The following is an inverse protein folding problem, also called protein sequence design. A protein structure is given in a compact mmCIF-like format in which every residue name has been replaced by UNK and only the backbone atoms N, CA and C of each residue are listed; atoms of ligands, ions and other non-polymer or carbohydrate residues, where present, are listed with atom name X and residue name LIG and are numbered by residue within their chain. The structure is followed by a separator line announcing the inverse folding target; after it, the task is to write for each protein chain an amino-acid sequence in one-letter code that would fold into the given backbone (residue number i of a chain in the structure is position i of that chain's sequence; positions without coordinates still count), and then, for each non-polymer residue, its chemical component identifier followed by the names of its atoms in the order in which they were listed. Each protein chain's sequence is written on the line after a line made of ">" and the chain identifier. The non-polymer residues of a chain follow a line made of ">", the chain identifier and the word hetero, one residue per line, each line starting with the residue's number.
data_IF_212203160181
#
_entry.id   IF_212203160181
#
_cell.length_a   1.000
_cell.length_b   1.000
_cell.length_c   1.000
_cell.angle_alpha   90.00
_cell.angle_beta   90.00
_cell.angle_gamma   90.00
#
_symmetry.space_group_name_H-M   'P 1'
#
loop_
_entity.id
_entity.type
_entity.pdbx_description
1 polymer ?
#
# COMPACT_ATOMS: atom_id res chain seq x y z
N UNK A 1 -1.90 13.83 -25.66
CA UNK A 1 -1.77 12.30 -25.54
C UNK A 1 -0.87 12.11 -24.89
N UNK A 2 1.07 12.68 -25.39
CA UNK A 2 1.96 12.40 -25.15
C UNK A 2 2.43 12.79 -22.90
N UNK A 3 1.62 13.67 -22.59
CA UNK A 3 1.83 14.54 -21.74
C UNK A 3 0.99 13.23 -20.07
N UNK A 4 -0.30 12.32 -20.88
CA UNK A 4 -0.50 11.58 -19.65
C UNK A 4 -0.16 10.03 -19.42
N UNK A 5 0.87 9.84 -20.86
CA UNK A 5 1.61 8.67 -21.05
C UNK A 5 2.86 8.67 -20.16
N UNK A 6 3.48 10.04 -19.93
CA UNK A 6 4.56 10.55 -19.21
C UNK A 6 4.30 10.15 -17.96
N UNK A 7 2.74 10.62 -17.67
CA UNK A 7 2.63 9.90 -16.22
C UNK A 7 2.48 9.33 -15.71
N UNK A 8 2.02 8.04 -16.53
CA UNK A 8 2.13 6.39 -16.44
C UNK A 8 3.68 5.73 -16.43
N UNK A 9 4.36 6.23 -17.53
CA UNK A 9 5.77 6.08 -17.48
C UNK A 9 6.41 6.34 -16.07
N UNK A 10 6.65 7.57 -15.17
CA UNK A 10 6.83 7.65 -14.24
C UNK A 10 6.61 6.78 -13.14
N UNK A 11 5.51 7.09 -13.16
CA UNK A 11 4.74 5.89 -12.39
C UNK A 11 5.29 4.67 -12.36
N UNK A 12 5.70 4.19 -13.58
CA UNK A 12 6.70 3.09 -13.84
C UNK A 12 8.15 2.94 -13.65
N UNK A 13 8.69 4.33 -13.82
CA UNK A 13 10.26 4.24 -13.72
C UNK A 13 10.99 3.78 -12.34
N UNK A 14 10.26 3.50 -11.44
CA UNK A 14 10.65 2.98 -10.25
C UNK A 14 10.97 1.35 -10.58
N UNK A 15 11.20 0.72 -11.55
CA UNK A 15 11.72 -0.51 -11.24
C UNK A 15 12.74 -1.20 -10.19
N UNK A 16 11.72 -1.97 -9.97
CA UNK A 16 12.09 -2.80 -8.75
C UNK A 16 11.67 -2.21 -6.90
N UNK A 17 10.44 -2.03 -7.00
CA UNK A 17 9.68 -1.74 -5.09
C UNK A 17 8.93 -2.91 -4.95
N UNK A 18 9.04 -3.78 -3.89
CA UNK A 18 8.35 -4.90 -3.41
C UNK A 18 7.74 -5.19 -1.29
N UNK A 19 6.72 -5.48 -0.97
CA UNK A 19 5.99 -4.98 -0.13
C UNK A 19 6.93 -4.64 1.03
N UNK A 20 5.85 -3.74 1.79
CA UNK A 20 5.51 -3.76 3.55
C UNK A 20 5.29 -4.71 3.95
N UNK A 21 5.91 -5.15 4.87
CA UNK A 21 5.91 -6.13 5.75
C UNK A 21 7.04 -6.03 7.01
N UNK A 22 5.77 -6.31 8.09
CA UNK A 22 6.88 -5.66 9.39
C UNK A 22 6.49 -7.59 10.12
N UNK A 23 5.71 -8.34 9.86
CA UNK A 23 5.37 -9.39 10.67
C UNK A 23 6.39 -10.16 11.12
N UNK A 24 7.09 -10.89 10.46
CA UNK A 24 8.25 -11.36 10.68
C UNK A 24 8.79 -10.90 11.92
N UNK A 25 9.17 -10.04 11.67
CA UNK A 25 10.52 -8.94 12.64
C UNK A 25 9.65 -8.35 14.01
N UNK A 26 8.24 -8.24 13.98
CA UNK A 26 7.60 -7.22 15.08
C UNK A 26 8.30 -7.99 16.31
N UNK A 27 8.58 -8.97 16.76
CA UNK A 27 8.96 -9.76 18.06
C UNK A 27 10.84 -9.44 17.90
N UNK A 28 11.02 -9.11 16.72
CA UNK A 28 12.76 -9.47 16.99
C UNK A 28 13.57 -8.44 17.74
N UNK A 29 14.89 -8.58 17.55
CA UNK A 29 15.68 -7.47 18.38
C UNK A 29 16.18 -6.58 17.39
N UNK A 30 15.20 -6.44 16.38
CA UNK A 30 15.29 -5.31 15.53
C UNK A 30 14.60 -4.05 16.00
N UNK A 31 15.60 -3.14 16.78
CA UNK A 31 14.62 -2.15 17.27
C UNK A 31 13.91 -1.00 16.61
N UNK A 32 14.83 -0.77 15.36
CA UNK A 32 13.91 0.60 14.64
C UNK A 32 12.34 -0.48 13.95
N UNK A 33 12.69 -1.56 13.76
CA UNK A 33 11.41 -2.12 13.26
C UNK A 33 10.53 -2.65 14.22
N UNK A 34 10.66 -2.87 15.68
CA UNK A 34 9.47 -2.74 16.23
C UNK A 34 9.16 -1.20 16.32
N UNK A 35 9.72 -0.18 16.59
CA UNK A 35 9.50 1.25 16.71
C UNK A 35 8.81 1.25 15.87
N UNK A 36 8.73 1.11 14.53
CA UNK A 36 8.00 1.25 13.37
C UNK A 36 6.91 1.42 13.67
N UNK A 37 6.39 -0.18 14.39
CA UNK A 37 4.93 -1.21 14.03
C UNK A 37 4.27 -0.78 15.79
N UNK A 38 5.24 -0.12 16.84
CA UNK A 38 4.89 0.09 18.11
C UNK A 38 5.36 1.29 18.52
N UNK A 39 4.65 2.32 18.93
CA UNK A 39 5.27 3.46 19.44
C UNK A 39 6.30 2.81 21.21
N UNK A 40 5.34 2.07 21.80
CA UNK A 40 6.06 1.98 22.93
C UNK A 40 7.15 0.88 22.90
N UNK A 41 8.03 0.80 21.89
CA UNK A 41 9.52 0.08 21.66
C UNK A 41 9.89 0.52 22.57
N UNK A 42 11.41 0.30 23.23
CA UNK A 42 11.46 0.55 24.19
C UNK A 42 12.99 0.35 24.14
N UNK A 43 14.21 0.48 23.51
CA UNK A 43 15.65 -0.10 23.86
C UNK A 43 16.30 -0.69 24.79
N UNK A 44 16.85 -1.63 24.39
CA UNK A 44 17.89 -1.65 25.62
C UNK A 44 19.30 -0.99 25.74
N UNK A 45 19.36 -0.37 24.34
CA UNK A 45 20.51 1.24 24.85
C UNK A 45 20.24 2.29 25.16
N UNK A 46 21.56 2.90 25.32
CA UNK A 46 20.55 4.48 25.92
C UNK A 46 20.67 5.20 24.80
N UNK A 47 21.52 5.35 23.56
CA UNK A 47 20.82 6.03 22.36
C UNK A 47 20.87 4.90 20.94
N UNK A 48 19.75 5.43 20.39
CA UNK A 48 19.82 5.15 18.99
C UNK A 48 19.75 5.82 17.63
N UNK A 49 20.49 5.72 17.20
CA UNK A 49 20.64 6.26 15.66
C UNK A 49 20.62 5.84 14.59
N UNK A 50 19.46 5.56 13.75
CA UNK A 50 19.44 5.27 12.30
C UNK A 50 20.66 5.56 11.24
N UNK A 51 20.66 4.61 11.01
CA UNK A 51 21.25 4.78 9.24
C UNK A 51 20.70 5.71 8.01
N UNK A 52 21.37 6.95 7.63
CA UNK A 52 20.58 7.63 7.04
C UNK A 52 20.26 7.02 5.69
N UNK A 53 18.44 7.19 5.53
CA UNK A 53 18.08 6.55 4.07
C UNK A 53 17.86 5.07 4.08
N UNK A 54 18.25 4.37 4.94
CA UNK A 54 18.37 3.16 4.98
C UNK A 54 17.99 2.63 7.20
N UNK A 55 17.88 3.38 7.66
CA UNK A 55 17.22 3.27 9.20
C UNK A 55 16.43 1.97 8.98
N UNK A 56 15.33 1.87 8.27
CA UNK A 56 14.34 0.85 7.56
C UNK A 56 13.11 1.25 6.65
N UNK A 57 13.79 0.38 5.58
CA UNK A 57 13.09 0.32 3.75
C UNK A 57 12.09 -0.89 4.48
N UNK A 58 11.05 -0.35 3.75
CA UNK A 58 9.78 -1.54 4.01
C UNK A 58 9.01 -0.93 2.87
N UNK A 59 9.04 -2.09 1.54
CA UNK A 59 8.19 -1.88 0.57
C UNK A 59 7.09 -2.43 -0.21
N UNK A 60 6.95 -2.44 -1.76
CA UNK A 60 5.77 -2.86 -2.32
C UNK A 60 4.33 -4.01 -2.10
N UNK A 61 4.53 -5.61 -2.80
CA UNK A 61 3.60 -5.71 -3.52
C UNK A 61 2.87 -7.51 -2.77
N UNK A 62 1.28 -6.02 -3.25
CA UNK A 62 0.06 -7.75 -2.79
C UNK A 62 -0.93 -7.72 -4.16
N UNK A 63 -1.34 -8.69 -4.96
CA UNK A 63 -1.57 -8.98 -5.69
C UNK A 63 -2.82 -10.28 -5.92
N UNK A 64 -4.12 -9.83 -6.37
CA UNK A 64 -5.16 -11.04 -6.48
C UNK A 64 -4.47 -12.03 -7.31
N UNK A 65 -3.61 -12.13 -8.11
CA UNK A 65 -2.91 -13.10 -8.79
C UNK A 65 -1.53 -13.28 -8.50
N UNK A 66 -1.21 -14.42 -8.94
CA UNK A 66 0.24 -14.76 -9.23
C UNK A 66 0.66 -15.33 -10.64
N UNK A 67 1.90 -14.75 -10.83
CA UNK A 67 2.60 -14.75 -12.15
C UNK A 67 2.02 -16.01 -13.36
N UNK A 68 2.23 -17.20 -12.41
CA UNK A 68 1.63 -18.49 -13.23
C UNK A 68 0.29 -18.73 -13.08
N UNK A 69 -0.85 -17.88 -12.76
CA UNK A 69 -2.22 -17.73 -12.59
C UNK A 69 -2.65 -16.76 -13.93
N UNK A 70 -1.94 -15.54 -14.00
CA UNK A 70 -1.54 -14.86 -15.49
C UNK A 70 -1.22 -15.29 -16.89
N UNK A 71 -0.34 -16.09 -16.32
CA UNK A 71 0.60 -16.24 -17.70
C UNK A 71 0.94 -18.06 -17.84
N UNK A 72 0.06 -18.38 -19.01
CA UNK A 72 0.26 -19.97 -19.60
C UNK A 72 1.22 -20.16 -20.62
N UNK A 73 2.03 -21.10 -20.53
CA UNK A 73 2.50 -21.65 -21.61
C UNK A 73 1.75 -22.20 -22.43
N UNK A 74 1.96 -22.08 -23.87
CA UNK A 74 1.22 -22.86 -24.77
C UNK A 74 2.14 -23.79 -25.37
N UNK A 75 1.40 -24.09 -25.86
CA UNK A 75 2.61 -25.73 -26.77
C UNK A 75 3.55 -25.26 -27.87
N UNK A 76 3.71 -23.99 -28.36
CA UNK A 76 4.67 -23.08 -28.90
C UNK A 76 5.78 -22.88 -27.93
N UNK A 77 5.69 -22.87 -26.99
CA UNK A 77 6.62 -22.31 -25.91
C UNK A 77 6.50 -20.69 -25.21
N UNK A 78 5.68 -20.31 -26.04
CA UNK A 78 5.45 -18.55 -25.68
C UNK A 78 4.07 -18.51 -24.67
N UNK A 79 4.36 -17.62 -23.39
CA UNK A 79 3.20 -17.46 -22.52
C UNK A 79 2.04 -16.26 -23.47
N UNK A 80 1.69 -16.74 -22.75
CA UNK A 80 0.00 -15.89 -22.91
C UNK A 80 -0.57 -15.62 -22.04
N UNK A 81 -1.45 -14.48 -22.02
CA UNK A 81 -2.46 -13.95 -21.07
C UNK A 81 -3.80 -15.00 -21.12
N UNK A 82 -4.11 -15.92 -19.74
CA UNK A 82 -5.05 -16.40 -20.08
C UNK A 82 -6.36 -15.43 -19.16
N UNK A 83 -7.16 -14.55 -19.62
CA UNK A 83 -7.76 -13.36 -19.61
C UNK A 83 -9.31 -14.18 -18.85
N UNK A 84 -9.69 -15.37 -19.46
CA UNK A 84 -10.84 -15.87 -18.88
C UNK A 84 -10.80 -16.92 -17.48
N UNK A 85 -9.51 -17.43 -17.50
CA UNK A 85 -9.11 -18.21 -15.99
C UNK A 85 -9.03 -16.76 -14.94
N UNK A 86 -8.19 -15.34 -15.21
CA UNK A 86 -8.29 -14.57 -14.37
C UNK A 86 -9.59 -14.06 -14.23
N UNK A 87 -10.37 -13.62 -15.09
CA UNK A 87 -12.15 -13.39 -14.89
C UNK A 87 -13.16 -13.90 -13.69
N UNK A 88 -12.82 -15.27 -14.24
CA UNK A 88 -13.29 -16.52 -12.91
C UNK A 88 -12.51 -16.38 -11.63
N UNK A 89 -11.24 -16.04 -11.43
CA UNK A 89 -10.60 -15.99 -10.02
C UNK A 89 -10.79 -14.75 -9.11
N UNK A 90 -11.10 -13.58 -9.88
CA UNK A 90 -11.09 -12.43 -9.30
C UNK A 90 -11.92 -12.13 -8.34
N UNK A 91 -12.19 -12.06 -7.06
CA UNK A 91 -12.87 -11.83 -6.28
C UNK A 91 -13.43 -10.72 -5.95
N UNK A 92 -14.57 -10.09 -5.74
CA UNK A 92 -15.05 -8.85 -5.62
C UNK A 92 -14.47 -8.30 -4.41
N UNK A 93 -13.69 -6.94 -4.61
CA UNK A 93 -13.47 -6.11 -3.61
C UNK A 93 -11.59 -6.52 -3.47
N UNK A 94 -10.72 -7.51 -3.78
CA UNK A 94 -9.61 -7.74 -4.00
C UNK A 94 -9.04 -6.80 -4.91
N UNK A 95 -7.82 -6.30 -5.02
CA UNK A 95 -6.97 -5.33 -5.47
C UNK A 95 -5.29 -5.80 -5.83
N UNK A 96 -4.98 -5.19 -6.43
CA UNK A 96 -3.15 -4.97 -6.23
C UNK A 96 -3.19 -3.88 -5.63
N UNK A 97 -2.44 -4.26 -4.27
CA UNK A 97 -1.20 -3.05 -3.66
C UNK A 97 -0.32 -2.69 -3.53
N UNK A 98 0.69 -1.74 -3.49
CA UNK A 98 1.95 -1.39 -3.83
C UNK A 98 2.09 -0.25 -2.30
N UNK A 99 3.18 -0.53 -1.24
CA UNK A 99 3.40 0.24 0.02
C UNK A 99 4.55 0.65 -0.84
N UNK A 100 5.63 1.95 -0.06
CA UNK A 100 6.83 1.91 0.43
C UNK A 100 6.67 2.54 1.73
N UNK A 101 7.50 2.27 2.60
CA UNK A 101 8.13 2.96 3.91
C UNK A 101 9.49 3.29 3.87
N UNK A 102 10.22 4.31 3.60
CA UNK A 102 11.66 4.80 3.76
C UNK A 102 12.19 5.80 5.17
N UNK A 103 12.62 5.32 6.03
CA UNK A 103 13.10 5.70 6.92
C UNK A 103 13.89 6.70 6.66
N UNK A 104 13.80 7.76 6.41
CA UNK A 104 14.96 8.89 6.17
C UNK A 104 16.24 8.77 6.98
N UNK A 105 15.46 8.94 8.73
CA UNK A 105 16.64 9.47 9.49
C UNK A 105 15.51 9.13 10.57
N UNK A 106 16.58 8.19 11.75
CA UNK A 106 16.19 8.53 13.22
C UNK A 106 16.99 8.72 14.31
N UNK A 107 16.59 8.89 15.18
CA UNK A 107 17.59 9.56 16.96
C UNK A 107 16.83 9.41 18.15
N UNK A 108 17.17 8.51 18.94
CA UNK A 108 16.19 8.45 19.96
C UNK A 108 17.20 8.46 21.32
N UNK A 109 16.86 8.82 22.69
CA UNK A 109 17.82 8.20 23.23
C UNK A 109 16.76 8.73 24.79
N UNK A 110 17.63 7.61 26.02
CA UNK A 110 17.17 7.49 27.14
C UNK A 110 17.40 7.98 28.23
N UNK A 111 16.34 8.91 28.75
CA UNK A 111 16.07 10.31 29.85
C UNK A 111 15.98 10.05 30.92
N UNK A 112 16.33 11.03 31.59
CA UNK A 112 16.05 10.63 33.38
C UNK A 112 16.96 9.97 34.02
N UNK A 113 17.52 9.84 35.39
CA UNK A 113 18.27 9.10 36.60
C UNK A 113 18.08 7.69 36.02
N UNK A 114 17.29 7.53 36.18
CA UNK A 114 16.35 5.97 36.05
C UNK A 114 16.57 5.11 34.57
N UNK A 115 16.62 6.44 33.41
CA UNK A 115 16.90 5.97 31.89
C UNK A 115 15.14 5.06 31.77
N UNK A 116 14.05 5.43 32.41
CA UNK A 116 12.69 5.24 32.14
C UNK A 116 12.37 5.68 30.73
N UNK A 117 12.41 6.61 30.37
CA UNK A 117 11.98 7.43 29.25
C UNK A 117 13.08 7.21 28.15
N UNK A 118 12.49 6.71 26.82
CA UNK A 118 12.93 6.67 25.38
C UNK A 118 12.21 8.21 24.77
N UNK A 119 12.44 9.28 24.50
CA UNK A 119 12.61 9.89 23.51
C UNK A 119 12.94 9.81 21.92
N UNK A 120 12.69 9.79 21.14
CA UNK A 120 12.71 9.75 19.84
C UNK A 120 12.10 10.98 18.80
N UNK A 121 12.99 11.14 17.62
CA UNK A 121 12.23 11.64 16.30
C UNK A 121 12.46 10.62 15.37
N UNK A 122 12.14 11.23 14.45
CA UNK A 122 12.17 10.37 12.79
C UNK A 122 11.70 11.28 11.38
N UNK A 123 12.06 11.02 10.67
CA UNK A 123 11.59 11.42 9.48
C UNK A 123 11.44 9.92 8.47
N UNK A 124 10.48 9.72 7.56
CA UNK A 124 10.22 8.53 6.73
C UNK A 124 9.11 9.06 5.77
N UNK A 125 9.94 8.65 4.32
CA UNK A 125 8.49 9.07 3.49
C UNK A 125 7.86 7.49 3.39
N UNK A 126 6.46 7.99 2.86
CA UNK A 126 5.42 6.52 2.63
C UNK A 126 4.75 7.03 1.30
N UNK A 127 4.83 5.87 0.37
CA UNK A 127 3.84 5.80 -0.36
C UNK A 127 2.82 4.40 -0.62
N UNK A 128 1.78 4.74 -0.67
CA UNK A 128 0.86 3.50 -0.90
C UNK A 128 0.21 3.84 -1.97
N UNK A 129 -0.03 2.37 -2.67
CA UNK A 129 -1.25 2.51 -4.19
C UNK A 129 -2.15 1.48 -3.72
N UNK A 130 -3.15 1.28 -4.52
CA UNK A 130 -3.84 0.51 -4.71
C UNK A 130 -4.79 0.35 -5.84
N UNK A 131 -5.15 -0.55 -6.30
CA UNK A 131 -6.25 -0.58 -7.46
C UNK A 131 -6.95 -1.76 -7.40
N UNK A 132 -8.08 -1.75 -7.37
CA UNK A 132 -9.26 -2.59 -7.40
C UNK A 132 -9.73 -2.86 -8.71
N UNK A 133 -9.83 -3.70 -9.38
CA UNK A 133 -10.79 -3.96 -10.66
C UNK A 133 -11.50 -5.49 -10.40
N UNK A 134 -12.86 -5.16 -10.76
CA UNK A 134 -13.76 -6.00 -10.75
C UNK A 134 -13.55 -7.27 -11.91
N UNK A 135 -14.07 -8.57 -11.57
CA UNK A 135 -14.19 -9.48 -12.65
C UNK A 135 -15.05 -8.69 -13.32
N UNK A 136 -16.18 -8.32 -13.42
CA UNK A 136 -17.31 -8.09 -14.34
C UNK A 136 -16.35 -6.50 -15.40
N UNK A 137 -15.44 -5.80 -14.96
CA UNK A 137 -14.93 -5.23 -15.91
C UNK A 137 -13.72 -5.70 -16.24
N UNK A 138 -13.11 -6.82 -15.84
CA UNK A 138 -12.05 -7.82 -16.79
C UNK A 138 -13.27 -8.55 -17.71
N UNK A 139 -14.22 -9.13 -17.51
CA UNK A 139 -14.92 -10.10 -18.66
C UNK A 139 -15.28 -8.99 -19.36
N UNK A 140 -16.04 -7.55 -19.46
CA UNK A 140 -16.59 -6.39 -20.53
C UNK A 140 -15.69 -6.22 -21.56
N UNK A 141 -14.24 -5.50 -20.89
CA UNK A 141 -12.94 -5.16 -22.24
C UNK A 141 -12.55 -6.27 -22.06
N UNK A 142 -12.37 -7.63 -22.03
CA UNK A 142 -11.94 -8.95 -22.87
C UNK A 142 -12.92 -9.64 -23.67
N UNK A 143 -14.26 -9.85 -23.80
CA UNK A 143 -14.96 -10.31 -24.64
C UNK A 143 -15.85 -9.09 -25.40
N UNK A 144 -15.45 -8.15 -25.20
CA UNK A 144 -16.43 -6.69 -25.60
C UNK A 144 -17.69 -6.59 -25.85
N UNK A 145 -18.32 -5.42 -26.04
CA UNK A 145 -19.83 -4.83 -25.50
C UNK A 145 -21.03 -6.21 -26.62
N UNK A 146 -20.62 -6.67 -27.52
CA UNK A 146 -21.50 -7.38 -28.37
C UNK A 146 -22.44 -8.53 -27.27
N UNK A 147 -21.07 -9.35 -26.62
CA UNK A 147 -21.15 -10.35 -25.78
C UNK A 147 -22.27 -10.31 -24.87
N UNK A 148 -22.37 -8.56 -24.32
CA UNK A 148 -23.12 -8.14 -23.06
C UNK A 148 -24.62 -7.40 -23.63
N UNK A 149 -25.36 -7.36 -24.99
CA UNK A 149 -26.17 -7.06 -25.41
C UNK A 149 -27.61 -7.26 -24.70
N UNK A 150 -27.87 -5.94 -23.95
CA UNK A 150 -29.01 -5.74 -23.78
C UNK A 150 -29.34 -6.10 -21.92
N UNK A 151 -27.88 -6.06 -21.30
CA UNK A 151 -27.74 -5.90 -19.81
C UNK A 151 -26.62 -5.07 -19.50
N UNK A 152 -27.32 -4.58 -18.04
CA UNK A 152 -26.37 -3.02 -17.84
C UNK A 152 -25.11 -4.12 -17.31
N UNK A 153 -23.78 -3.20 -17.19
CA UNK A 153 -22.62 -3.90 -16.79
C UNK A 153 -22.66 -2.46 -15.77
N UNK A 154 -22.24 -3.03 -14.88
CA UNK A 154 -21.72 -2.15 -13.60
C UNK A 154 -20.30 -2.08 -13.10
N UNK A 155 -19.76 -0.84 -13.15
CA UNK A 155 -18.44 -0.87 -12.84
C UNK A 155 -18.37 0.44 -11.02
N UNK A 156 -19.13 0.00 -10.48
CA UNK A 156 -19.16 0.75 -9.08
C UNK A 156 -18.00 0.11 -8.37
N UNK A 157 -17.59 -0.76 -8.70
CA UNK A 157 -16.49 -1.41 -7.46
C UNK A 157 -15.26 -0.98 -7.76
N UNK A 158 -14.93 0.02 -8.98
CA UNK A 158 -13.81 0.09 -9.53
C UNK A 158 -13.34 1.51 -8.36
N UNK A 159 -12.20 1.15 -7.96
CA UNK A 159 -11.31 2.34 -6.95
C UNK A 159 -9.57 2.23 -7.37
N UNK A 160 -9.28 3.25 -7.04
CA UNK A 160 -7.73 3.71 -7.13
C UNK A 160 -7.65 4.52 -6.30
N UNK A 161 -6.53 4.23 -5.54
CA UNK A 161 -5.41 5.25 -4.66
C UNK A 161 -4.23 5.05 -4.79
N UNK A 162 -3.43 6.72 -5.11
CA UNK A 162 -2.12 6.63 -4.83
C UNK A 162 -2.37 7.87 -3.30
N UNK A 163 -1.12 7.41 -2.72
CA UNK A 163 -0.58 8.87 -1.76
C UNK A 163 0.86 8.37 -1.14
N UNK A 164 1.59 9.84 -1.72
CA UNK A 164 3.13 9.72 -0.92
C UNK A 164 2.96 10.91 0.14
N UNK A 165 3.55 10.55 0.57
CA UNK A 165 3.90 11.67 1.67
C UNK A 165 5.10 11.76 2.45
N UNK A 166 5.64 12.66 3.27
CA UNK A 166 6.42 12.70 3.72
C UNK A 166 5.84 12.65 5.76
N UNK A 167 6.47 11.96 6.50
CA UNK A 167 5.93 11.76 7.70
C UNK A 167 7.00 12.72 8.72
N UNK A 168 7.01 13.18 9.18
CA UNK A 168 8.08 13.94 9.96
C UNK A 168 7.74 13.76 11.95
N UNK A 169 8.60 12.84 12.56
CA UNK A 169 7.65 12.29 13.87
C UNK A 169 8.49 12.84 15.07
N UNK A 170 7.84 12.66 16.69
CA UNK A 170 8.42 12.73 17.26
C UNK A 170 7.56 11.81 18.42
N UNK A 171 8.26 11.19 19.01
CA UNK A 171 7.53 10.09 20.45
C UNK A 171 8.39 10.09 21.66
N UNK A 172 7.45 9.50 22.38
CA UNK A 172 8.03 8.79 23.26
C UNK A 172 7.76 7.70 24.31
N UNK A 173 8.40 7.01 24.63
CA UNK A 173 8.08 5.58 25.13
C UNK A 173 8.81 5.83 26.63
N UNK A 174 8.06 5.10 28.00
CA UNK A 174 8.15 5.21 28.92
C UNK A 174 7.68 3.73 29.49
N UNK A 175 8.26 3.67 31.05
CA UNK A 175 8.53 2.48 31.63
C UNK A 175 8.24 3.00 32.83
N UNK A 176 6.67 2.72 33.32
CA UNK A 176 6.25 3.63 34.53
C UNK A 176 6.45 2.37 35.65
N UNK A 177 6.88 1.26 35.46
CA UNK A 177 7.04 0.10 36.42
C UNK A 177 7.75 -1.05 35.15
N UNK A 178 9.07 -2.02 35.65
CA UNK A 178 9.91 -2.80 35.16
C UNK A 178 9.06 -3.27 33.80
N UNK A 179 7.81 -4.29 34.09
CA UNK A 179 7.17 -5.02 32.97
C UNK A 179 6.53 -4.39 32.42
N UNK A 180 6.07 -2.88 31.95
CA UNK A 180 4.86 -2.22 31.64
C UNK A 180 5.87 -1.23 31.00
N UNK A 181 5.71 -1.22 28.92
CA UNK A 181 5.87 0.03 28.76
C UNK A 181 4.61 0.76 27.71
N UNK A 182 4.70 2.03 27.79
CA UNK A 182 3.76 3.05 27.18
C UNK A 182 4.20 3.57 26.60
N UNK A 183 3.37 3.92 25.17
CA UNK A 183 4.23 4.79 24.23
C UNK A 183 3.51 5.71 23.53
N UNK A 184 3.81 6.61 22.70
CA UNK A 184 3.10 7.55 21.96
C UNK A 184 3.78 8.56 20.96
N UNK A 185 3.22 8.45 19.87
CA UNK A 185 3.92 9.27 18.74
C UNK A 185 3.09 9.99 17.81
N UNK A 186 3.37 11.30 17.87
CA UNK A 186 2.51 12.40 16.71
C UNK A 186 4.11 12.85 15.96
N UNK A 187 2.76 12.83 14.55
CA UNK A 187 3.46 12.85 13.48
C UNK A 187 2.49 14.59 12.27
N UNK A 188 3.91 15.01 12.08
CA UNK A 188 3.70 16.02 11.18
C UNK A 188 3.67 15.60 9.64
N UNK A 189 2.50 15.59 8.97
CA UNK A 189 2.47 14.95 7.54
C UNK A 189 2.59 16.22 6.22
N UNK A 190 3.38 16.20 5.21
CA UNK A 190 3.28 16.36 4.52
C UNK A 190 3.05 15.77 3.17
N UNK A 191 1.98 15.75 2.02
CA UNK A 191 1.36 15.91 0.83
C UNK A 191 2.55 16.06 0.01
N UNK A 192 3.20 14.95 -0.57
CA UNK A 192 3.63 15.26 -2.11
C UNK A 192 2.92 15.08 -3.12
N UNK A 193 1.76 13.57 -3.17
CA UNK A 193 1.08 13.31 -4.39
C UNK A 193 0.30 12.92 -3.95
N UNK A 194 -1.22 12.70 -4.55
CA UNK A 194 -1.88 11.86 -4.09
C UNK A 194 -3.11 11.83 -5.51
N UNK A 195 -3.69 10.37 -5.96
CA UNK A 195 -4.65 9.94 -6.52
C UNK A 195 -5.92 9.74 -5.61
N UNK A 196 -7.17 10.39 -5.51
CA UNK A 196 -8.18 9.73 -4.50
C UNK A 196 -9.57 9.52 -5.75
N UNK A 197 -9.90 8.38 -5.52
CA UNK A 197 -10.82 7.92 -6.35
C UNK A 197 -12.12 8.14 -5.61
N UNK A 198 -12.78 9.27 -4.92
CA UNK A 198 -13.92 9.55 -4.30
C UNK A 198 -14.99 8.71 -4.52
N UNK A 199 -15.68 8.89 -5.88
CA UNK A 199 -16.71 8.39 -6.42
C UNK A 199 -16.21 7.63 -7.71
N UNK A 200 -17.27 6.77 -8.26
CA UNK A 200 -16.43 6.07 -9.15
C UNK A 200 -18.02 5.03 -9.38
N UNK A 201 -19.36 5.72 -9.90
CA UNK A 201 -20.63 5.08 -10.62
C UNK A 201 -20.43 4.98 -12.00
N UNK A 202 -20.62 3.84 -12.57
CA UNK A 202 -20.07 3.47 -14.06
C UNK A 202 -21.28 2.85 -14.58
N UNK A 203 -21.63 2.93 -15.32
CA UNK A 203 -22.90 1.98 -16.09
C UNK A 203 -22.74 1.99 -17.49
N UNK A 204 -22.67 0.54 -18.11
CA UNK A 204 -22.87 0.78 -19.23
C UNK A 204 -24.04 -0.14 -20.04
N UNK A 205 -25.09 0.17 -20.67
CA UNK A 205 -25.56 -0.82 -21.92
C UNK A 205 -25.92 -0.63 -22.94
N UNK A 206 -26.26 -1.59 -23.16
CA UNK A 206 -26.31 -1.65 -25.31
C UNK A 206 -27.52 -2.20 -25.43
N UNK A 207 -28.53 -1.58 -26.36
CA UNK A 207 -29.75 -1.67 -27.07
C UNK A 207 -29.22 -2.55 -28.28
N UNK A 208 -29.62 -3.85 -28.31
CA UNK A 208 -29.75 -4.49 -29.22
C UNK A 208 -30.71 -4.62 -30.52
N UNK A 209 -31.95 -3.44 -30.15
CA UNK A 209 -33.22 -3.35 -30.47
C UNK A 209 -33.48 -2.15 -30.78
N UNK A 210 -32.22 -0.65 -30.53
CA UNK A 210 -32.65 0.26 -30.73
C UNK A 210 -32.18 1.47 -32.30
N UNK A 211 -33.20 2.02 -32.92
CA UNK A 211 -32.47 2.82 -33.97
C UNK A 211 -31.95 4.36 -33.84
N UNK A 212 -30.76 4.13 -34.02
CA UNK A 212 -29.69 3.49 -34.67
C UNK A 212 -29.25 2.19 -33.73
N UNK A 213 -29.06 0.85 -34.66
CA UNK A 213 -28.84 0.00 -33.92
C UNK A 213 -27.33 -0.27 -33.17
N UNK A 214 -27.46 -0.76 -31.80
CA UNK A 214 -26.56 -1.18 -30.67
C UNK A 214 -26.40 0.35 -30.13
N UNK A 215 -27.21 1.19 -29.82
CA UNK A 215 -27.09 2.60 -29.28
C UNK A 215 -26.79 2.07 -27.76
N UNK A 216 -25.51 2.29 -27.09
CA UNK A 216 -24.69 2.51 -26.27
C UNK A 216 -24.79 3.28 -25.01
N UNK A 217 -25.77 3.31 -23.99
CA UNK A 217 -26.17 4.26 -22.80
C UNK A 217 -24.93 4.23 -21.97
N UNK A 218 -24.24 4.92 -21.42
CA UNK A 218 -23.35 5.07 -20.66
C UNK A 218 -23.94 5.80 -19.46
N UNK A 219 -23.64 5.27 -18.40
CA UNK A 219 -24.45 6.20 -16.80
C UNK A 219 -23.03 6.65 -16.43
N UNK A 220 -22.49 7.74 -15.66
CA UNK A 220 -21.14 8.24 -15.26
C UNK A 220 -21.55 9.16 -13.83
N UNK A 221 -21.34 8.85 -12.90
CA UNK A 221 -20.92 9.71 -11.28
C UNK A 221 -19.66 9.44 -10.76
N UNK A 222 -18.95 10.21 -11.51
CA UNK A 222 -17.35 10.08 -10.98
C UNK A 222 -16.82 11.15 -10.19
N UNK A 223 -15.89 11.23 -9.28
CA UNK A 223 -14.96 12.38 -8.61
C UNK A 223 -13.83 11.30 -8.74
N UNK A 224 -12.70 11.86 -9.67
CA UNK A 224 -11.29 11.47 -9.34
C UNK A 224 -10.29 12.97 -8.68
N UNK A 225 -10.22 12.93 -7.24
CA UNK A 225 -9.34 13.79 -6.96
C UNK A 225 -8.10 13.21 -6.64
N UNK A 226 -7.16 14.47 -7.60
CA UNK A 226 -5.52 14.56 -7.82
C UNK A 226 -4.97 16.17 -6.92
N UNK A 227 -3.87 15.60 -6.64
CA UNK A 227 -2.71 16.26 -5.77
C UNK A 227 -1.70 16.58 -6.02
N UNK A 228 -0.63 17.26 -6.45
CA UNK A 228 0.72 17.38 -7.12
C UNK A 228 1.16 16.78 -8.22
N UNK A 229 0.39 17.65 -9.09
CA UNK A 229 0.21 17.23 -10.71
C UNK A 229 1.45 18.34 -10.69
N UNK A 230 1.96 19.13 -10.39
CA UNK A 230 3.37 20.23 -10.28
C UNK A 230 4.67 19.28 -10.42
N UNK A 231 4.33 18.16 -9.55
CA UNK A 231 5.82 17.67 -9.20
C UNK A 231 5.90 17.01 -11.07
N UNK A 232 5.14 16.37 -11.84
CA UNK A 232 5.54 16.36 -13.14
C UNK A 232 6.15 17.06 -14.02
N UNK A 233 5.80 18.55 -13.77
CA UNK A 233 5.94 19.54 -14.46
C UNK A 233 6.96 20.90 -14.30
N UNK A 234 7.45 20.41 -13.43
CA UNK A 234 8.64 21.58 -12.48
C UNK A 234 7.90 22.75 -12.19
N UNK A 235 6.42 22.67 -11.88
CA UNK A 235 6.00 24.22 -11.56
C UNK A 235 6.15 24.65 -10.49
N UNK A 236 6.61 25.91 -10.68
CA UNK A 236 6.71 27.02 -9.25
C UNK A 236 5.33 27.32 -8.23
N UNK A 237 4.18 26.77 -8.81
CA UNK A 237 3.06 26.52 -8.17
C UNK A 237 2.53 25.94 -7.41
N UNK A 238 3.06 24.57 -7.77
CA UNK A 238 3.18 23.36 -6.44
C UNK A 238 4.04 23.65 -5.07
N UNK A 239 3.28 24.11 -4.00
CA UNK A 239 3.71 23.82 -2.37
C UNK A 239 3.36 22.98 -1.72
N UNK A 240 4.39 21.56 -1.60
CA UNK A 240 4.02 20.57 -0.63
C UNK A 240 3.73 20.93 0.99
N UNK A 241 3.72 22.16 1.22
CA UNK A 241 3.82 22.21 2.67
C UNK A 241 2.36 22.95 3.14
N UNK A 242 1.82 23.11 2.03
CA UNK A 242 0.42 23.40 2.56
C UNK A 242 -0.72 22.05 2.34
N UNK A 243 -0.12 20.99 1.79
CA UNK A 243 -0.63 19.75 1.62
C UNK A 243 -0.46 19.11 3.19
N UNK A 244 -0.99 19.41 4.35
CA UNK A 244 -0.46 19.16 5.76
C UNK A 244 -1.82 18.67 5.90
N UNK A 245 -0.90 17.65 7.20
CA UNK A 245 -1.54 16.61 7.91
C UNK A 245 -1.08 16.11 9.56
N UNK A 246 -1.87 15.88 10.29
CA UNK A 246 -1.41 15.00 11.60
C UNK A 246 -1.99 13.69 11.95
N UNK A 247 -0.88 12.84 12.20
CA UNK A 247 -1.55 11.53 12.85
C UNK A 247 -1.07 10.98 14.81
N UNK A 248 -1.67 10.39 15.03
CA UNK A 248 -1.42 9.86 16.65
C UNK A 248 -1.25 8.40 16.37
N UNK A 249 -0.07 7.89 16.92
CA UNK A 249 0.15 6.58 17.42
C UNK A 249 0.44 6.47 18.97
N UNK A 250 -0.01 5.01 19.55
CA UNK A 250 -0.45 4.40 20.49
C UNK A 250 0.10 3.13 20.68
N UNK A 251 0.90 3.01 21.55
CA UNK A 251 1.76 1.33 21.71
C UNK A 251 1.39 0.92 23.66
N UNK A 252 1.58 -0.08 23.59
CA UNK A 252 1.51 -0.68 24.90
C UNK A 252 1.93 -2.02 24.85
N UNK A 253 3.02 -2.16 25.56
CA UNK A 253 4.12 -3.42 25.46
C UNK A 253 3.64 -4.46 27.41
N UNK A 254 3.47 -5.31 27.54
CA UNK A 254 3.46 -5.92 28.58
C UNK A 254 3.65 -7.32 28.79
N UNK A 255 5.00 -7.22 29.81
CA UNK A 255 5.78 -8.46 30.29
C UNK A 255 4.44 -9.08 31.63
N UNK A 256 3.96 -9.98 30.99
CA UNK A 256 2.85 -11.09 31.65
C UNK A 256 3.52 -11.95 33.08
N UNK A 257 4.52 -12.84 31.85
CA UNK A 257 5.49 -13.45 33.11
C UNK A 257 6.72 -13.29 32.95
N UNK A 258 7.54 -14.36 33.40
CA UNK A 258 9.22 -14.05 32.74
C UNK A 258 9.56 -14.43 31.58
N UNK A 259 8.44 -15.18 30.82
CA UNK A 259 8.16 -15.77 29.70
C UNK A 259 7.78 -15.40 28.57
N UNK A 260 6.30 -14.24 29.01
CA UNK A 260 5.25 -14.07 28.32
C UNK A 260 5.13 -12.55 27.98
N UNK A 261 5.14 -12.00 27.04
CA UNK A 261 5.47 -10.75 26.58
C UNK A 261 3.85 -11.00 25.47
N UNK A 262 2.74 -9.34 25.89
CA UNK A 262 1.95 -9.13 25.23
C UNK A 262 1.89 -7.49 25.16
N UNK A 263 1.78 -7.37 23.29
CA UNK A 263 1.74 -6.10 22.92
C UNK A 263 0.10 -5.35 21.99
N UNK A 264 0.40 -4.32 22.44
CA UNK A 264 -0.97 -3.61 21.21
C UNK A 264 -0.52 -2.40 21.26
N UNK A 265 -0.90 -2.19 19.20
CA UNK A 265 -0.05 -0.99 19.01
C UNK A 265 -1.56 -0.65 18.10
N UNK A 266 -1.92 1.02 18.31
CA UNK A 266 -2.40 1.67 16.96
C UNK A 266 -1.73 2.54 16.56
N UNK A 267 -1.10 2.51 15.09
CA UNK A 267 -0.98 3.77 14.42
C UNK A 267 -1.70 4.27 13.09
N UNK A 268 -1.43 5.61 13.05
CA UNK A 268 -1.47 6.26 11.84
C UNK A 268 -3.13 6.90 11.74
N UNK A 269 -3.30 7.11 13.41
CA UNK A 269 -4.85 7.93 13.73
C UNK A 269 -4.91 9.57 13.05
N UNK A 270 -5.34 9.36 11.74
CA UNK A 270 -4.78 10.84 11.09
C UNK A 270 -5.46 10.79 10.01
N UNK A 271 -4.79 12.28 9.10
CA UNK A 271 -5.31 12.79 7.63
C UNK A 271 -4.64 13.46 7.56
N UNK A 272 -4.44 13.75 5.80
CA UNK A 272 -3.93 14.59 5.63
C UNK A 272 -5.23 15.62 4.51
N UNK A 273 -4.80 16.90 4.64
CA UNK A 273 -5.36 17.79 3.79
C UNK A 273 -5.05 18.38 2.40
N UNK A 274 -5.42 17.97 0.88
CA UNK A 274 -4.81 18.34 0.18
C UNK A 274 -5.16 20.04 -0.09
N UNK A 275 -4.38 20.82 -0.51
CA UNK A 275 -4.78 22.26 -0.60
C UNK A 275 -5.47 22.34 -2.25
N UNK A 276 -6.42 23.34 -1.79
CA UNK A 276 -6.59 23.81 -3.47
C UNK A 276 -5.72 24.30 -4.71
N UNK A 277 -4.64 24.86 -4.11
CA UNK A 277 -3.33 25.20 -5.37
C UNK A 277 -2.64 24.12 -5.39
N UNK A 278 -2.59 22.75 -4.89
CA UNK A 278 -2.17 22.01 -5.60
C UNK A 278 -2.70 21.11 -5.97
N UNK A 279 -4.08 21.10 -6.16
CA UNK A 279 -5.20 20.29 -6.72
C UNK A 279 -5.74 20.64 -7.87
N UNK A 280 -6.25 18.99 -8.74
CA UNK A 280 -7.05 19.47 -10.26
C UNK A 280 -7.92 18.11 -9.76
N UNK A 281 -8.83 18.08 -9.49
CA UNK A 281 -10.21 17.67 -9.63
C UNK A 281 -10.81 17.14 -10.55
N UNK A 282 -10.88 15.63 -11.20
CA UNK A 282 -11.60 15.48 -12.17
C UNK A 282 -13.37 15.06 -11.70
N UNK A 283 -14.67 15.62 -12.29
CA UNK A 283 -15.82 14.64 -11.62
C UNK A 283 -16.44 15.14 -13.25
N UNK A 284 -17.46 14.43 -12.93
CA UNK A 284 -18.84 14.49 -13.73
C UNK A 284 -19.78 15.47 -13.47
N UNK A 285 -20.50 16.07 -14.32
CA UNK A 285 -21.49 17.06 -13.54
C UNK A 285 -22.62 16.05 -13.21
N UNK A 286 -23.07 15.90 -12.20
CA UNK A 286 -24.00 14.69 -11.87
C UNK A 286 -23.95 13.36 -12.70
N UNK A 287 -25.03 12.83 -12.65
CA UNK A 287 -25.48 11.63 -13.69
C UNK A 287 -25.39 11.86 -14.91
N UNK A 288 -24.53 11.44 -16.03
CA UNK A 288 -24.39 11.98 -17.63
C UNK A 288 -24.94 10.44 -17.82
N UNK A 289 -26.06 11.29 -18.73
CA UNK A 289 -26.42 9.97 -19.84
C UNK A 289 -25.58 10.01 -21.12
N UNK A 290 -25.01 8.95 -21.86
CA UNK A 290 -24.69 8.82 -23.19
C UNK A 290 -24.88 8.00 -24.06
N UNK A 291 -24.86 8.34 -25.36
CA UNK A 291 -25.48 7.38 -26.13
C UNK A 291 -24.11 7.52 -27.18
N UNK A 292 -23.61 6.58 -27.29
CA UNK A 292 -22.83 6.01 -28.53
C UNK A 292 -23.55 5.62 -29.65
N UNK A 293 -23.22 6.12 -31.00
CA UNK A 293 -23.87 5.86 -31.95
C UNK A 293 -22.68 4.57 -32.69
N UNK A 294 -23.13 3.29 -32.87
CA UNK A 294 -21.96 2.38 -32.98
C UNK A 294 -21.44 2.61 -34.63
N UNK A 295 -20.13 2.10 -34.54
CA UNK A 295 -19.30 2.00 -35.59
C UNK A 295 -19.95 1.90 -37.21
N UNK A 296 -20.25 2.39 -37.79
CA UNK A 296 -21.09 2.56 -39.29
C UNK A 296 -19.90 2.02 -40.39
N UNK A 297 -20.36 0.53 -40.53
CA UNK A 297 -19.51 -0.16 -41.42
C UNK A 297 -20.29 -0.10 -43.20
N UNK A 298 -19.73 0.53 -43.86
CA UNK A 298 -20.47 0.63 -45.55
C UNK A 298 -19.21 -0.18 -46.15
N UNK A 299 -20.17 -0.92 -46.86
CA UNK A 299 -19.32 -1.76 -48.30
C UNK A 299 -18.57 -0.80 -49.31
N UNK A 300 -18.87 0.40 -48.99
CA UNK A 300 -18.31 1.30 -50.01
C UNK A 300 -16.49 1.38 -50.03
N UNK A 301 -16.29 1.16 -49.16
CA UNK A 301 -14.64 1.11 -48.41
C UNK A 301 -13.93 2.88 -48.55
N UNK A 302 -15.24 3.70 -48.29
CA UNK A 302 -14.98 4.98 -47.95
C UNK A 302 -14.60 5.80 -46.27
N UNK A 303 -14.96 4.39 -45.71
CA UNK A 303 -15.09 3.91 -44.49
C UNK A 303 -13.65 4.28 -43.98
N UNK A 304 -13.28 5.27 -42.95
CA UNK A 304 -12.04 5.37 -42.63
C UNK A 304 -11.96 4.87 -41.21
N UNK A 305 -11.94 3.67 -41.02
CA UNK A 305 -11.98 3.08 -39.58
C UNK A 305 -11.37 3.86 -38.36
N UNK A 306 -9.86 4.42 -38.49
CA UNK A 306 -9.52 5.44 -37.76
C UNK A 306 -10.22 6.52 -37.24
N UNK A 307 -10.75 6.98 -38.81
CA UNK A 307 -11.09 8.52 -38.00
C UNK A 307 -12.67 8.29 -37.56
N UNK A 308 -13.21 7.25 -37.40
CA UNK A 308 -14.75 6.78 -36.75
C UNK A 308 -13.92 6.41 -35.31
N UNK A 309 -12.98 5.54 -35.05
CA UNK A 309 -12.61 5.75 -33.36
C UNK A 309 -11.90 6.85 -32.86
N UNK A 310 -11.58 7.63 -33.89
CA UNK A 310 -10.89 8.84 -33.40
C UNK A 310 -12.37 9.82 -33.03
N UNK A 311 -12.97 9.75 -33.67
CA UNK A 311 -14.53 10.29 -33.04
C UNK A 311 -15.24 9.82 -32.12
N UNK A 312 -14.92 8.87 -31.74
CA UNK A 312 -15.45 8.04 -30.76
C UNK A 312 -14.65 8.34 -29.43
N UNK A 313 -13.47 8.39 -29.49
CA UNK A 313 -12.63 9.02 -28.72
C UNK A 313 -12.63 9.98 -28.08
N UNK A 314 -12.83 11.10 -29.51
CA UNK A 314 -13.19 12.54 -29.35
C UNK A 314 -14.62 12.99 -28.26
N UNK A 315 -15.25 12.06 -28.79
CA UNK A 315 -17.07 12.08 -28.03
C UNK A 315 -16.56 11.98 -27.08
N UNK A 316 -16.24 10.20 -26.36
CA UNK A 316 -16.38 10.04 -25.35
C UNK A 316 -14.93 10.83 -24.61
N UNK A 317 -14.22 12.20 -25.33
CA UNK A 317 -13.42 12.58 -24.24
C UNK A 317 -14.18 13.93 -24.21
N UNK A 318 -15.20 14.19 -25.14
CA UNK A 318 -16.02 15.41 -24.92
C UNK A 318 -17.25 15.17 -24.13
N UNK A 319 -17.71 14.23 -23.49
CA UNK A 319 -18.93 13.49 -22.57
C UNK A 319 -18.24 13.13 -21.53
N UNK A 320 -17.35 12.31 -21.36
CA UNK A 320 -16.32 12.35 -20.01
C UNK A 320 -15.64 13.95 -20.27
N UNK A 321 -16.34 15.54 -20.05
CA UNK A 321 -15.60 16.39 -20.24
C UNK A 321 -16.04 16.67 -18.64
N UNK A 322 -15.06 16.16 -17.81
CA UNK A 322 -14.79 15.73 -16.85
C UNK A 322 -14.25 17.67 -16.39
N UNK A 323 -15.42 17.86 -15.60
CA UNK A 323 -15.36 19.25 -15.25
C UNK A 323 -14.07 19.51 -14.11
N UNK A 324 -12.81 19.89 -14.47
CA UNK A 324 -12.11 20.59 -13.56
C UNK A 324 -11.98 21.31 -12.72
N UNK A 325 -11.85 21.02 -11.34
CA UNK A 325 -12.15 22.09 -10.38
C UNK A 325 -11.13 21.77 -8.91
N UNK A 326 -10.64 23.24 -8.77
CA UNK A 326 -9.52 22.94 -7.35
C UNK A 326 -10.11 23.24 -6.30
N UNK A 327 -10.62 22.30 -5.69
CA UNK A 327 -11.34 22.04 -4.50
C UNK A 327 -10.40 21.47 -3.30
N UNK A 328 -10.12 22.04 -2.60
CA UNK A 328 -9.25 21.17 -1.13
C UNK A 328 -10.26 20.05 -0.25
N UNK A 329 -10.10 19.14 -0.03
CA UNK A 329 -10.33 17.98 0.32
C UNK A 329 -8.98 17.16 1.42
N UNK A 330 -9.51 16.22 2.03
CA UNK A 330 -8.56 15.48 3.15
C UNK A 330 -8.82 14.05 2.58
N UNK A 331 -7.44 13.23 2.96
CA UNK A 331 -7.45 11.84 3.05
C UNK A 331 -7.37 11.28 4.27
N UNK A 332 -8.36 10.42 5.10
CA UNK A 332 -7.32 9.47 5.81
C UNK A 332 -6.18 8.88 5.61
N UNK A 333 -5.27 8.68 6.42
CA UNK A 333 -4.60 7.30 6.82
C UNK A 333 -5.08 6.24 6.51
N UNK A 334 -4.06 4.99 6.72
CA UNK A 334 -4.79 4.00 6.26
C UNK A 334 -4.22 3.02 7.95
N UNK A 335 -5.44 3.25 8.79
CA UNK A 335 -5.00 2.81 10.04
C UNK A 335 -4.69 1.53 10.44
N UNK A 336 -3.45 0.92 11.37
CA UNK A 336 -3.16 -0.32 11.37
C UNK A 336 -3.28 -0.34 13.33
N UNK A 337 -3.51 -1.40 12.98
CA UNK A 337 -3.90 -2.09 14.34
C UNK A 337 -2.82 -3.66 14.32
N UNK A 338 -1.59 -3.61 15.62
CA UNK A 338 -1.03 -4.77 15.87
C UNK A 338 -1.70 -5.24 17.30
N UNK A 339 -1.80 -6.73 17.36
CA UNK A 339 -2.05 -7.56 18.81
C UNK A 339 -1.02 -8.28 18.54
N UNK A 340 0.26 -8.66 19.37
CA UNK A 340 1.46 -9.52 19.60
C UNK A 340 0.93 -10.16 21.10
N UNK A 341 1.89 -11.35 20.97
CA UNK A 341 2.18 -12.33 21.71
C UNK A 341 3.78 -12.56 21.17
N UNK A 342 4.77 -13.14 22.63
CA UNK A 342 6.24 -13.18 22.74
C UNK A 342 6.08 -14.38 23.93
N UNK A 343 6.51 -15.58 23.69
CA UNK A 343 6.67 -16.09 24.57
C UNK A 343 8.46 -17.23 24.23
N UNK A 344 8.89 -16.62 25.34
CA UNK A 344 10.70 -16.92 25.27
C UNK A 344 10.66 -18.67 26.22
N UNK A 345 10.57 -19.80 24.92
CA UNK A 345 10.79 -21.09 25.99
C UNK A 345 12.19 -20.98 26.93
N UNK A 346 13.41 -20.73 26.52
CA UNK A 346 14.80 -20.53 27.01
C UNK A 346 15.38 -18.83 25.74
N UNK A 347 17.00 -18.46 26.59
CA UNK A 347 17.60 -17.93 26.21
C UNK A 347 17.80 -17.95 24.46
N UNK A 348 17.69 -19.38 24.29
CA UNK A 348 18.01 -19.50 22.38
C UNK A 348 16.66 -19.45 21.66
N UNK A 349 15.57 -20.05 22.17
CA UNK A 349 14.31 -20.21 21.58
C UNK A 349 13.00 -19.43 21.68
N UNK A 350 12.05 -18.36 20.77
CA UNK A 350 11.35 -18.20 21.25
C UNK A 350 10.34 -17.58 19.98
N UNK A 351 8.95 -18.20 20.69
CA UNK A 351 7.81 -18.51 19.82
C UNK A 351 7.04 -16.70 19.64
N UNK A 352 6.48 -16.43 18.62
CA UNK A 352 6.05 -15.21 18.57
C UNK A 352 4.09 -15.56 17.39
N UNK A 353 3.32 -14.76 18.15
CA UNK A 353 1.90 -14.65 18.03
C UNK A 353 1.90 -13.58 17.26
N UNK A 354 1.31 -13.02 15.72
CA UNK A 354 0.97 -11.76 15.96
C UNK A 354 -0.38 -11.47 15.08
N UNK A 355 -1.62 -10.25 15.51
CA UNK A 355 -2.46 -9.82 14.45
C UNK A 355 -2.57 -8.84 13.88
N UNK A 356 -2.02 -8.61 12.83
CA UNK A 356 -2.05 -7.06 12.38
C UNK A 356 -3.47 -6.98 11.36
N UNK A 357 -4.01 -6.24 11.44
CA UNK A 357 -5.31 -5.67 10.49
C UNK A 357 -5.17 -3.77 10.63
N UNK A 358 -5.38 -3.69 9.16
CA UNK A 358 -5.00 -2.72 8.87
C UNK A 358 -6.29 -2.15 7.50
N UNK A 359 -6.55 -1.02 7.19
CA UNK A 359 -7.30 -0.63 6.29
C UNK A 359 -6.72 -0.72 5.12
N UNK A 360 -7.65 -0.70 3.85
CA UNK A 360 -7.32 -0.81 2.84
C UNK A 360 -8.21 0.37 1.91
N UNK A 361 -8.39 0.33 0.60
CA UNK A 361 -9.51 0.89 -0.37
C UNK A 361 -10.92 0.36 -0.31
N UNK A 362 -10.74 -0.64 -0.94
CA UNK A 362 -11.98 -1.81 -0.54
C UNK A 362 -12.19 -2.61 0.97
N UNK A 363 -11.48 -2.49 1.54
CA UNK A 363 -11.60 -4.14 2.41
C UNK A 363 -10.69 -3.87 3.48
N UNK A 364 -10.72 -4.66 4.69
CA UNK A 364 -10.23 -4.55 5.25
C UNK A 364 -8.47 -5.76 5.42
N UNK A 365 -7.33 -5.10 5.09
CA UNK A 365 -6.75 -6.36 5.31
C UNK A 365 -5.99 -7.08 6.82
N UNK A 366 -6.16 -8.15 7.05
CA UNK A 366 -5.60 -9.29 8.51
C UNK A 366 -4.85 -10.40 8.31
N UNK A 367 -3.86 -10.29 9.21
CA UNK A 367 -2.51 -10.85 9.28
C UNK A 367 -2.47 -11.33 10.29
N UNK A 368 -2.58 -13.19 10.19
CA UNK A 368 -2.28 -13.76 10.96
C UNK A 368 -0.87 -14.19 11.22
N UNK A 369 0.13 -14.03 11.59
CA UNK A 369 1.47 -14.55 12.19
C UNK A 369 1.51 -15.59 13.19
N UNK A 370 1.95 -16.01 13.19
CA UNK A 370 3.04 -17.45 13.96
C UNK A 370 4.83 -17.68 13.34
N UNK A 371 5.44 -17.01 14.40
CA UNK A 371 6.80 -16.54 14.30
C UNK A 371 7.57 -17.93 15.39
N UNK A 372 9.04 -18.10 14.91
CA UNK A 372 9.60 -18.52 15.69
C UNK A 372 11.50 -17.80 15.53
N UNK A 373 12.08 -17.34 16.54
CA UNK A 373 13.04 -16.31 17.16
C UNK A 373 14.20 -17.86 17.46
N UNK A 374 14.80 -17.92 16.99
CA UNK A 374 16.34 -18.63 17.73
C UNK A 374 17.56 -17.52 17.39
N UNK A 375 17.81 -17.31 18.87
CA UNK A 375 18.95 -16.93 18.94
C UNK A 375 20.01 -17.71 18.90
N UNK A 376 20.84 -17.14 17.97
CA UNK A 376 22.56 -18.54 17.51
C UNK A 376 23.73 -17.77 18.14
N UNK A 377 23.50 -16.50 18.79
CA UNK A 377 24.60 -15.75 19.84
C UNK A 377 24.57 -14.53 19.86
N UNK A 378 24.91 -13.64 20.33
CA UNK A 378 24.56 -12.54 21.48
C UNK A 378 24.37 -11.42 20.03
N UNK A 379 24.89 -11.83 18.69
CA UNK A 379 24.75 -10.89 17.70
C UNK A 379 24.18 -11.34 16.60
N UNK A 380 23.39 -13.04 16.30
CA UNK A 380 22.96 -13.33 15.43
C UNK A 380 21.43 -13.67 15.78
N UNK A 381 20.37 -13.49 15.33
CA UNK A 381 18.77 -14.19 15.55
C UNK A 381 18.45 -14.10 14.09
N UNK A 382 18.20 -15.55 14.06
CA UNK A 382 17.16 -16.20 12.91
C UNK A 382 16.18 -15.65 12.96
N UNK A 383 15.25 -15.37 12.13
CA UNK A 383 13.77 -15.33 12.13
C UNK A 383 12.76 -16.57 11.26
N UNK A 384 12.20 -16.87 11.30
CA UNK A 384 10.61 -17.70 10.21
C UNK A 384 9.69 -17.26 10.96
N UNK A 385 8.34 -17.37 9.94
CA UNK A 385 7.17 -17.40 10.25
C UNK A 385 5.89 -17.69 9.35
N UNK A 386 5.04 -18.45 9.33
CA UNK A 386 3.90 -18.78 8.78
C UNK A 386 3.06 -17.46 9.17
N UNK A 387 2.55 -17.21 7.96
CA UNK A 387 1.56 -16.13 7.76
C UNK A 387 0.28 -16.67 6.87
N UNK A 388 -0.61 -15.64 7.74
CA UNK A 388 -2.00 -15.85 6.95
C UNK A 388 -2.22 -14.47 6.53
N UNK A 389 -1.90 -13.90 5.49
CA UNK A 389 -2.67 -12.62 4.72
C UNK A 389 -4.23 -13.02 3.84
N UNK A 390 -5.11 -12.75 4.52
CA UNK A 390 -6.47 -12.87 3.98
C UNK A 390 -7.09 -13.98 3.28
N UNK A 391 -6.22 -15.12 4.11
CA UNK A 391 -6.34 -16.39 3.11
C UNK A 391 -5.65 -16.69 2.76
N UNK A 392 -4.51 -16.49 2.15
CA UNK A 392 -3.27 -16.54 1.18
C UNK A 392 -2.63 -16.57 2.18
N UNK A 393 -1.47 -17.82 2.09
CA UNK A 393 -0.56 -19.04 3.04
C UNK A 393 0.75 -18.00 2.48
N UNK A 394 1.46 -17.81 3.48
CA UNK A 394 2.98 -17.22 3.45
C UNK A 394 4.12 -17.39 3.98
N UNK A 395 4.86 -17.91 3.84
CA UNK A 395 6.49 -18.32 4.56
C UNK A 395 7.43 -17.32 4.42
N UNK A 396 7.76 -16.35 5.49
CA UNK A 396 8.87 -15.68 5.81
C UNK A 396 10.31 -16.21 6.48
N UNK A 397 11.53 -15.70 6.43
CA UNK A 397 12.45 -15.40 7.10
C UNK A 397 13.39 -13.98 6.98
N UNK A 398 14.49 -14.35 7.89
CA UNK A 398 15.19 -13.49 8.31
C UNK A 398 16.04 -13.61 8.96
N UNK A 399 16.83 -12.61 9.00
CA UNK A 399 17.63 -12.12 10.27
C UNK A 399 17.75 -10.86 10.81
N UNK A 400 18.47 -10.72 12.20
CA UNK A 400 18.92 -9.85 12.81
C UNK A 400 20.54 -10.01 13.67
N UNK A 401 21.17 -9.04 12.80
CA UNK A 401 22.80 -8.91 12.93
C UNK A 401 23.36 -8.27 13.91
N UNK A 402 23.44 -8.09 15.12
CA UNK A 402 24.22 -6.72 16.09
C UNK A 402 25.17 -7.38 16.93
N UNK A 403 26.21 -6.72 16.02
CA UNK A 403 27.82 -6.94 16.56
C UNK A 403 27.95 -5.53 17.66
N UNK A 404 27.99 -5.25 18.53
CA UNK A 404 28.39 -4.17 19.29
C UNK A 404 27.75 -3.25 19.43
N UNK A 405 27.89 -1.87 18.87
CA UNK A 405 26.78 -1.06 18.48
C UNK A 405 25.96 -0.93 17.14
N UNK A 406 26.74 -1.43 16.15
CA UNK A 406 25.79 -2.33 15.31
C UNK A 406 24.70 -2.89 14.86
N UNK A 407 23.41 -2.71 14.31
CA UNK A 407 22.20 -3.55 13.82
C UNK A 407 22.13 -3.55 12.74
N UNK A 408 21.87 -4.19 12.00
CA UNK A 408 20.91 -4.54 10.74
C UNK A 408 20.09 -5.98 10.56
N UNK A 409 19.18 -5.79 9.90
CA UNK A 409 17.97 -6.68 9.86
C UNK A 409 17.74 -7.12 8.61
N UNK A 410 17.63 -7.79 8.10
CA UNK A 410 16.65 -8.68 6.51
C UNK A 410 16.05 -9.71 6.82
N UNK A 411 14.48 -8.89 6.14
CA UNK A 411 13.21 -9.96 6.46
C UNK A 411 13.13 -9.94 4.98
N UNK A 412 12.76 -11.19 4.46
CA UNK A 412 12.52 -11.37 2.99
C UNK A 412 10.83 -12.57 3.34
N UNK A 413 10.03 -11.83 2.78
CA UNK A 413 8.95 -12.98 2.33
C UNK A 413 8.75 -13.39 1.52
N UNK A 414 8.08 -14.83 1.77
CA UNK A 414 8.02 -16.00 0.39
C UNK A 414 8.88 -17.08 0.25
N UNK A 415 10.21 -16.60 1.31
CA UNK A 415 11.33 -17.42 0.99
C UNK A 415 11.71 -18.62 0.74
N UNK A 416 10.34 -19.35 0.35
CA UNK A 416 10.12 -21.00 0.65
C UNK A 416 9.25 -20.94 -0.42
N UNK A 417 8.93 -20.05 -1.28
CA UNK A 417 8.31 -19.85 -2.82
C UNK A 417 9.35 -20.85 -3.85
N UNK A 418 9.08 -22.22 -3.93
CA UNK A 418 10.03 -23.08 -4.78
C UNK A 418 10.15 -22.29 -5.87
N UNK A 419 8.56 -21.57 -6.20
CA UNK A 419 8.81 -20.75 -7.59
C UNK A 419 8.02 -19.08 -7.12
N UNK A 420 9.08 -18.29 -7.44
CA UNK A 420 8.66 -16.74 -7.08
C UNK A 420 7.20 -16.53 -7.87
N UNK A 421 7.23 -16.93 -9.48
CA UNK A 421 6.06 -16.84 -10.09
C UNK A 421 4.58 -17.08 -9.53
N UNK A 422 4.43 -18.07 -8.45
CA UNK A 422 3.32 -18.55 -8.18
C UNK A 422 3.10 -17.78 -6.79
N UNK A 423 3.88 -16.48 -6.26
CA UNK A 423 3.26 -15.54 -5.02
C UNK A 423 2.82 -14.04 -5.28
N UNK A 424 1.22 -14.54 -4.48
CA UNK A 424 0.53 -13.36 -4.69
C UNK A 424 0.80 -12.16 -3.92
N UNK A 425 2.05 -12.36 -2.71
CA UNK A 425 2.76 -11.08 -1.76
C UNK A 425 4.10 -11.73 -1.74
N UNK A 426 4.84 -10.28 -2.53
CA UNK A 426 6.13 -10.26 -1.90
C UNK A 426 6.08 -9.48 -0.93
N UNK A 427 7.19 -9.41 0.31
CA UNK A 427 7.87 -8.36 0.93
C UNK A 427 8.67 -8.06 1.20
N UNK A 428 9.90 -7.29 1.24
CA UNK A 428 11.22 -7.07 1.76
C UNK A 428 10.82 -5.93 2.39
N UNK A 429 12.08 -6.38 4.00
CA UNK A 429 12.25 -5.31 4.51
C UNK A 429 13.85 -5.05 4.94
N UNK A 430 14.32 -4.45 5.44
CA UNK A 430 15.81 -4.27 5.86
C UNK A 430 16.23 -2.83 6.45
N UNK A 431 16.96 -2.73 7.52
CA UNK A 431 17.26 -1.76 7.86
C UNK A 431 18.80 -1.47 8.52
N UNK A 432 19.43 -0.54 8.86
CA UNK A 432 20.86 -0.27 9.72
C UNK A 432 20.94 0.85 10.85
N UNK A 433 21.05 0.66 11.50
CA UNK A 433 20.84 1.31 12.75
C UNK A 433 22.17 1.35 13.62
N UNK A 434 22.29 1.96 14.86
CA UNK A 434 23.70 2.36 15.59
C UNK A 434 23.06 1.96 17.15
N UNK A 435 23.27 1.24 17.92
CA UNK A 435 22.61 1.32 19.13
C UNK A 435 23.78 1.28 20.43
N UNK A 436 23.87 2.36 21.42
CA UNK A 436 25.03 2.58 22.16
C UNK A 436 24.84 2.47 23.56
N UNK A 437 25.42 2.43 24.35
CA UNK A 437 25.51 2.23 25.76
C UNK A 437 24.14 1.29 26.23
N UNK A 438 24.68 -0.15 25.80
CA UNK A 438 23.67 -1.55 26.27
C UNK A 438 24.10 -1.62 27.60
N UNK A 439 23.54 -2.31 28.09
CA UNK A 439 23.89 -2.41 29.83
C UNK A 439 24.49 -3.91 29.70
N UNK A 440 25.59 -4.12 30.04
CA UNK A 440 25.81 -5.30 30.05
C UNK A 440 25.96 -6.41 31.13
#
# INVERSE_FOLDING_TARGET
>A
MKKYILIMVVVLSFENLMAQNIHTGYHSQAFILNSSSNASAFPESNVVIGFPALSNLNLGFQSPFSLNEVLKKGSDDSLRIDLPSLVNRLEDGRGIYMQAREQIFFMGLKLGYKKNIFAYMGDEIVANFGVVVSGEFLDYFSRGNAYFLNEEMNFNSEKFQSSLYNSFYFGASIKPIDKLSLGTRFKILHGLANVNSERMNLSLYTDSTSIPVYLTSINANVMIQTSGQGIAVDSLSFDPLLNNGFALDFGMTYQATDKLEVSLAINDLGKINWAKGNNVNYSTDGQVDYIIDGLEISSSGDNNFEAQIEEIVDSLSNVFSLTESSTSYSTKLKSNLFFGAKYELNEQHSFSFLFHSRDQISSRFNVVSLGYQLQVSESLELLASYQNLNGTTNIAAGFVLSPGPFQMHLIIDNTLAADVFDAKNIALQLGVNFCFGNKK
#
